data_IF_752474919281
#
_entry.id   IF_752474919281
#
_cell.length_a   1.000
_cell.length_b   1.000
_cell.length_c   1.000
_cell.angle_alpha   90.00
_cell.angle_beta   90.00
_cell.angle_gamma   90.00
#
_symmetry.space_group_name_H-M   'P 1'
#
loop_
_entity.id
_entity.type
_entity.pdbx_description
1 polymer ?
#
# COMPACT_ATOMS: atom_id res chain seq x y z
N UNK A 1 23.89 -29.59 -29.59
CA UNK A 1 24.65 -28.67 -29.33
C UNK A 1 25.37 -28.90 -28.04
N UNK A 2 26.47 -27.74 -28.24
CA UNK A 2 27.08 -27.77 -27.12
C UNK A 2 26.21 -26.54 -26.27
N UNK A 3 25.53 -26.63 -24.92
CA UNK A 3 25.31 -25.55 -23.88
C UNK A 3 26.76 -25.20 -23.47
N UNK A 4 26.77 -23.57 -23.16
CA UNK A 4 27.76 -23.03 -22.88
C UNK A 4 26.95 -22.28 -21.45
N UNK A 5 27.34 -22.97 -20.26
CA UNK A 5 26.86 -22.68 -19.22
C UNK A 5 28.00 -21.45 -18.71
N UNK A 6 27.18 -19.87 -18.64
CA UNK A 6 27.40 -18.43 -18.34
C UNK A 6 27.14 -18.34 -16.78
N UNK A 7 28.40 -17.79 -16.00
CA UNK A 7 27.85 -16.97 -14.62
C UNK A 7 27.51 -15.66 -14.78
N UNK A 8 26.27 -15.32 -14.70
CA UNK A 8 25.68 -14.54 -14.57
C UNK A 8 25.32 -13.46 -12.99
N UNK A 9 26.42 -12.60 -12.37
CA UNK A 9 25.71 -11.62 -11.73
C UNK A 9 24.43 -11.19 -11.07
N UNK A 10 23.82 -11.84 -10.28
CA UNK A 10 22.56 -11.16 -9.50
C UNK A 10 22.46 -10.27 -8.92
N UNK A 11 21.67 -8.89 -9.58
CA UNK A 11 21.73 -7.62 -8.76
C UNK A 11 20.33 -7.93 -7.89
N UNK A 12 20.74 -8.60 -6.37
CA UNK A 12 19.87 -9.13 -5.44
C UNK A 12 19.89 -7.37 -4.95
N UNK A 13 19.91 -6.58 -5.09
CA UNK A 13 19.84 -5.40 -4.54
C UNK A 13 18.61 -4.77 -4.48
N UNK A 14 17.68 -5.48 -6.05
CA UNK A 14 16.72 -4.56 -7.07
C UNK A 14 15.27 -5.76 -5.97
N UNK A 15 15.74 -6.55 -5.33
CA UNK A 15 14.88 -7.20 -4.56
C UNK A 15 14.33 -7.15 -3.27
N UNK A 16 12.69 -7.32 -4.01
CA UNK A 16 12.36 -7.05 -2.38
C UNK A 16 12.66 -8.45 -1.47
N UNK A 17 11.92 -7.86 0.06
CA UNK A 17 12.22 -8.95 0.74
C UNK A 17 12.03 -10.16 0.61
N UNK A 18 10.20 -10.21 0.26
CA UNK A 18 9.65 -11.20 -0.08
C UNK A 18 10.00 -11.88 -1.39
N UNK A 19 10.47 -11.11 -2.52
CA UNK A 19 11.01 -11.79 -3.67
C UNK A 19 12.16 -12.38 -3.32
N UNK A 20 13.23 -12.10 -2.31
CA UNK A 20 14.55 -12.97 -2.13
C UNK A 20 14.38 -13.77 -1.38
N UNK A 21 13.61 -13.98 -0.58
CA UNK A 21 12.82 -14.72 0.13
C UNK A 21 12.55 -16.04 -0.46
N UNK A 22 11.72 -16.29 -1.68
CA UNK A 22 10.74 -16.59 -2.62
C UNK A 22 12.09 -17.34 -3.12
N UNK A 23 13.45 -16.64 -3.83
CA UNK A 23 14.77 -17.16 -4.59
C UNK A 23 15.25 -18.12 -3.93
N UNK A 24 15.54 -17.48 -2.95
CA UNK A 24 16.24 -18.36 -1.95
C UNK A 24 15.54 -19.44 -1.75
N UNK A 25 14.43 -19.68 -1.72
CA UNK A 25 13.39 -20.80 -0.57
C UNK A 25 13.45 -21.79 -2.22
N UNK A 26 13.49 -21.35 -3.68
CA UNK A 26 13.16 -21.86 -4.50
C UNK A 26 14.67 -22.44 -4.94
N UNK A 27 15.91 -21.68 -4.41
CA UNK A 27 17.09 -22.32 -5.16
C UNK A 27 17.43 -23.48 -4.17
N UNK A 28 16.60 -23.39 -2.55
CA UNK A 28 16.65 -24.71 -1.65
C UNK A 28 16.34 -25.83 -2.39
N UNK A 29 15.02 -25.41 -2.75
CA UNK A 29 14.64 -27.01 -2.95
C UNK A 29 14.90 -27.53 -4.22
N UNK A 30 15.67 -27.01 -5.51
CA UNK A 30 16.37 -27.33 -6.64
C UNK A 30 17.79 -27.87 -6.50
N UNK A 31 18.26 -27.38 -5.33
CA UNK A 31 19.75 -28.00 -4.60
C UNK A 31 19.33 -29.00 -3.59
N UNK A 32 17.98 -29.19 -2.89
CA UNK A 32 17.58 -30.47 -2.42
C UNK A 32 16.99 -31.61 -3.66
N UNK A 33 16.54 -30.87 -4.77
CA UNK A 33 16.29 -32.15 -5.68
C UNK A 33 17.40 -32.89 -6.50
N UNK A 34 18.29 -32.00 -6.31
CA UNK A 34 19.60 -32.43 -6.64
C UNK A 34 20.85 -33.35 -5.89
N UNK A 35 20.47 -32.77 -4.53
CA UNK A 35 21.44 -33.49 -3.41
C UNK A 35 20.70 -34.67 -3.39
N UNK A 36 19.27 -35.54 -3.89
CA UNK A 36 18.67 -36.27 -3.75
C UNK A 36 19.18 -37.12 -4.51
N UNK A 37 19.25 -36.81 -5.90
CA UNK A 37 19.43 -37.34 -6.93
C UNK A 37 21.20 -37.75 -7.12
N UNK A 38 21.88 -37.22 -6.22
CA UNK A 38 23.26 -37.03 -6.39
C UNK A 38 23.53 -37.37 -5.25
N UNK A 39 23.56 -38.35 -4.31
CA UNK A 39 23.72 -39.08 -2.84
C UNK A 39 25.27 -38.86 -2.67
N UNK A 40 26.23 -38.56 -3.31
CA UNK A 40 27.54 -38.81 -3.57
C UNK A 40 28.23 -37.79 -1.86
N UNK A 41 27.76 -36.20 -1.67
CA UNK A 41 28.59 -35.63 -0.47
C UNK A 41 27.20 -35.34 -0.06
N UNK A 42 28.28 -35.58 1.15
CA UNK A 42 27.49 -34.63 2.83
C UNK A 42 27.39 -33.57 3.29
N UNK A 43 28.28 -32.78 2.50
CA UNK A 43 28.58 -31.61 2.58
C UNK A 43 27.08 -30.70 2.22
N UNK A 44 26.53 -31.12 1.16
CA UNK A 44 25.73 -30.63 0.90
C UNK A 44 24.18 -30.81 1.23
N UNK A 45 23.87 -32.12 1.99
CA UNK A 45 22.81 -32.45 3.24
C UNK A 45 23.18 -31.69 4.25
N UNK A 46 24.24 -31.27 4.67
CA UNK A 46 24.75 -30.12 5.81
C UNK A 46 24.53 -28.77 5.23
N UNK A 47 24.77 -28.64 4.51
CA UNK A 47 24.78 -27.21 4.11
C UNK A 47 23.33 -26.37 3.62
N UNK A 48 22.26 -27.63 3.15
CA UNK A 48 20.88 -27.54 3.00
C UNK A 48 20.44 -27.35 4.14
N UNK A 49 20.53 -27.91 5.23
CA UNK A 49 20.05 -27.99 6.84
C UNK A 49 20.25 -26.35 7.11
N UNK A 50 21.69 -26.01 7.25
CA UNK A 50 21.77 -24.83 7.70
C UNK A 50 20.70 -23.61 6.85
N UNK A 51 20.78 -24.26 5.33
CA UNK A 51 20.23 -23.07 4.97
C UNK A 51 18.44 -22.71 5.16
N UNK A 52 18.04 -23.91 5.36
CA UNK A 52 16.82 -24.26 5.74
C UNK A 52 16.39 -23.34 7.23
N UNK A 53 17.49 -23.62 8.05
CA UNK A 53 17.11 -22.73 9.44
C UNK A 53 17.72 -21.10 9.23
N UNK A 54 18.38 -20.89 8.24
CA UNK A 54 18.42 -19.65 8.32
C UNK A 54 17.54 -18.75 7.23
N UNK A 55 16.55 -20.01 6.48
CA UNK A 55 15.19 -19.53 5.87
C UNK A 55 14.12 -19.63 6.69
N UNK A 56 13.97 -20.25 8.09
CA UNK A 56 13.05 -20.04 8.62
C UNK A 56 12.92 -19.14 9.52
N UNK A 57 14.93 -18.50 9.99
CA UNK A 57 14.71 -17.38 10.67
C UNK A 57 14.64 -16.32 10.09
N UNK A 58 14.52 -16.04 8.74
CA UNK A 58 14.30 -14.66 7.29
C UNK A 58 12.74 -14.63 7.54
N UNK A 59 12.57 -15.88 7.62
CA UNK A 59 10.66 -16.05 7.43
C UNK A 59 10.58 -15.26 8.32
N UNK A 60 11.02 -15.56 9.66
CA UNK A 60 10.11 -15.16 11.54
C UNK A 60 10.33 -13.82 11.20
N UNK A 61 12.16 -13.16 10.75
CA UNK A 61 12.06 -11.52 10.44
C UNK A 61 10.81 -10.94 9.80
N UNK A 62 10.86 -11.48 8.63
CA UNK A 62 9.62 -10.62 7.74
C UNK A 62 8.72 -10.41 8.31
N UNK A 63 7.86 -11.74 9.22
CA UNK A 63 6.46 -11.66 10.14
C UNK A 63 6.97 -10.95 10.95
N UNK A 64 8.06 -10.60 11.79
CA UNK A 64 8.18 -9.83 12.77
C UNK A 64 7.98 -8.46 12.17
N UNK A 65 8.68 -8.19 11.00
CA UNK A 65 8.84 -6.56 10.57
C UNK A 65 7.58 -6.37 10.22
N UNK A 66 6.80 -7.21 9.12
CA UNK A 66 5.04 -6.75 8.72
C UNK A 66 4.24 -6.83 10.13
N UNK A 67 4.33 -7.36 10.83
CA UNK A 67 3.43 -7.52 12.77
C UNK A 67 4.20 -6.67 13.59
N UNK A 68 5.43 -5.44 13.06
CA UNK A 68 5.60 -4.58 14.32
C UNK A 68 4.23 -3.63 14.28
N UNK A 69 4.49 -3.13 15.43
CA UNK A 69 3.37 -2.34 15.88
C UNK A 69 3.45 -1.38 15.53
N UNK A 70 4.45 -0.69 14.86
CA UNK A 70 4.44 0.81 13.86
C UNK A 70 3.83 0.86 12.48
N UNK A 71 4.25 -1.06 11.83
CA UNK A 71 3.60 -0.98 10.64
C UNK A 71 1.83 -1.16 10.29
N UNK A 72 1.91 -2.13 11.95
CA UNK A 72 -0.04 -2.04 11.85
C UNK A 72 -0.15 -0.92 12.16
N UNK A 73 0.13 -0.10 13.19
CA UNK A 73 -0.47 1.46 13.49
C UNK A 73 -0.27 2.61 12.13
N UNK A 74 0.04 2.15 11.50
CA UNK A 74 0.80 3.01 10.10
C UNK A 74 -0.40 2.34 9.10
N UNK A 75 -0.54 1.22 9.00
CA UNK A 75 -1.58 0.48 7.96
C UNK A 75 -3.14 1.12 8.50
N UNK A 76 -3.47 1.16 10.02
CA UNK A 76 -4.67 1.63 10.53
C UNK A 76 -4.67 2.64 10.32
N UNK A 77 -3.97 3.64 10.47
CA UNK A 77 -4.40 5.03 10.06
C UNK A 77 -4.43 5.68 8.84
N UNK A 78 -3.54 4.76 8.03
CA UNK A 78 -3.95 4.84 6.71
C UNK A 78 -5.40 4.93 6.00
N UNK A 79 -5.67 3.58 6.87
CA UNK A 79 -7.07 3.30 6.53
C UNK A 79 -8.12 4.14 6.98
N UNK A 80 -7.88 4.51 8.01
CA UNK A 80 -8.83 5.53 8.68
C UNK A 80 -9.02 6.38 7.95
N UNK A 81 -7.85 7.08 7.00
CA UNK A 81 -7.80 8.22 6.74
C UNK A 81 -8.63 8.29 5.28
N UNK A 82 -8.27 6.80 4.54
CA UNK A 82 -9.19 6.25 3.47
C UNK A 82 -10.41 5.96 3.64
N UNK A 83 -11.23 5.63 5.22
CA UNK A 83 -12.55 5.48 5.06
C UNK A 83 -12.73 6.63 5.49
N UNK A 84 -12.11 7.84 6.08
CA UNK A 84 -12.80 9.18 6.07
C UNK A 84 -13.00 10.02 4.86
N UNK A 85 -12.12 9.86 3.61
CA UNK A 85 -12.25 10.77 2.75
C UNK A 85 -13.30 9.67 1.73
N UNK A 86 -13.39 8.39 1.69
CA UNK A 86 -14.10 7.72 0.82
C UNK A 86 -15.60 8.11 1.90
N UNK A 87 -15.94 8.48 2.78
CA UNK A 87 -16.89 9.36 3.90
C UNK A 87 -17.64 10.78 3.02
N UNK A 88 -16.56 11.44 3.02
CA UNK A 88 -16.82 12.14 2.79
C UNK A 88 -17.04 13.07 1.20
N UNK A 89 -16.46 11.47 0.66
CA UNK A 89 -16.80 11.96 -1.04
C UNK A 89 -18.49 11.30 -1.53
N UNK A 90 -18.50 10.52 -0.59
CA UNK A 90 -19.95 9.28 -0.83
C UNK A 90 -20.91 10.58 -0.47
N UNK A 91 -20.51 11.08 0.74
CA UNK A 91 -22.25 12.64 1.27
C UNK A 91 -21.86 13.60 0.20
N UNK A 92 -20.65 14.11 -0.53
CA UNK A 92 -20.64 15.03 -1.47
C UNK A 92 -21.59 14.30 -2.59
N UNK A 93 -21.62 13.24 -3.02
CA UNK A 93 -21.97 12.37 -4.09
C UNK A 93 -23.61 12.03 -3.77
N UNK A 94 -24.12 11.97 -2.31
CA UNK A 94 -25.71 11.89 -1.96
C UNK A 94 -26.33 13.30 -2.23
N UNK A 95 -25.99 14.48 -2.49
CA UNK A 95 -26.75 16.02 -2.76
C UNK A 95 -26.72 15.63 -4.68
N UNK A 96 -26.31 14.67 -5.26
CA UNK A 96 -26.02 14.60 -6.76
C UNK A 96 -27.86 14.66 -7.22
N UNK A 97 -28.86 14.24 -6.61
CA UNK A 97 -29.99 14.53 -6.73
C UNK A 97 -30.87 15.68 -6.42
N UNK A 98 -30.27 16.31 -5.34
CA UNK A 98 -31.35 17.35 -4.81
C UNK A 98 -31.32 18.52 -5.62
N UNK A 99 -32.50 19.07 -5.48
CA UNK A 99 -32.86 20.30 -6.46
C UNK A 99 -33.07 21.38 -6.11
N UNK A 100 -32.50 21.74 -4.73
CA UNK A 100 -32.57 23.43 -3.72
C UNK A 100 -31.65 23.81 -4.32
N UNK A 101 -31.74 25.14 -5.17
CA UNK A 101 -30.85 25.67 -5.88
C UNK A 101 -29.19 25.83 -4.92
N UNK A 102 -29.34 26.51 -3.95
CA UNK A 102 -28.01 26.09 -3.37
C UNK A 102 -27.36 25.06 -2.80
N UNK A 103 -27.76 24.04 -2.97
CA UNK A 103 -27.48 22.82 -2.21
C UNK A 103 -26.76 22.51 -3.42
N UNK A 104 -27.34 22.13 -4.74
CA UNK A 104 -26.94 22.13 -5.91
C UNK A 104 -25.75 23.03 -6.50
N UNK A 105 -25.59 24.33 -6.29
CA UNK A 105 -24.88 24.62 -6.91
C UNK A 105 -23.53 24.63 -5.80
N UNK A 106 -23.82 24.04 -4.42
CA UNK A 106 -22.57 23.73 -3.43
C UNK A 106 -22.03 21.77 -3.55
N UNK A 107 -22.74 21.32 -4.38
CA UNK A 107 -22.75 20.19 -4.51
C UNK A 107 -21.97 20.54 -6.10
N UNK A 108 -22.82 20.38 -7.15
CA UNK A 108 -21.29 21.06 -8.36
C UNK A 108 -20.01 21.23 -8.30
N UNK A 109 -20.04 22.54 -7.05
CA UNK A 109 -18.41 22.89 -6.61
C UNK A 109 -17.77 21.91 -5.91
N UNK A 110 -18.21 21.32 -4.93
CA UNK A 110 -17.57 20.18 -4.36
C UNK A 110 -17.04 18.96 -5.40
N UNK A 111 -18.08 18.37 -5.72
CA UNK A 111 -18.15 17.60 -6.88
C UNK A 111 -16.92 17.75 -8.32
N UNK A 112 -16.58 18.65 -8.23
CA UNK A 112 -15.91 19.56 -9.56
C UNK A 112 -14.63 19.36 -8.76
N UNK A 113 -14.35 19.90 -7.45
CA UNK A 113 -12.95 19.60 -6.67
C UNK A 113 -12.75 17.99 -6.66
N UNK A 114 -13.57 17.40 -6.01
CA UNK A 114 -12.97 15.79 -5.88
C UNK A 114 -13.14 15.04 -6.80
N UNK A 115 -13.47 15.06 -7.75
CA UNK A 115 -12.85 14.25 -9.35
C UNK A 115 -11.98 15.11 -9.87
N UNK A 116 -11.07 15.81 -9.37
CA UNK A 116 -9.40 15.71 -9.22
C UNK A 116 -8.56 15.14 -8.96
N UNK A 117 -9.12 14.66 -7.56
CA UNK A 117 -8.78 13.47 -6.68
C UNK A 117 -9.44 12.09 -6.49
N UNK A 118 -9.96 11.56 -7.69
CA UNK A 118 -10.44 10.52 -8.05
C UNK A 118 -9.13 9.57 -8.37
N UNK A 119 -8.94 8.38 -7.75
CA UNK A 119 -8.30 6.91 -7.36
C UNK A 119 -7.24 7.71 -6.36
N UNK A 120 -7.49 8.42 -5.66
CA UNK A 120 -5.99 8.56 -4.27
C UNK A 120 -5.93 7.34 -3.67
N UNK A 121 -7.13 6.21 -3.40
CA UNK A 121 -6.84 5.46 -2.38
C UNK A 121 -5.99 4.04 -3.11
N UNK A 122 -5.56 4.55 -5.17
CA UNK A 122 -5.14 3.36 -5.31
C UNK A 122 -3.44 3.41 -5.80
N UNK A 123 -2.81 4.72 -5.03
CA UNK A 123 -1.78 5.67 -5.16
C UNK A 123 -0.87 4.88 -3.77
N UNK A 124 0.64 5.53 -3.83
CA UNK A 124 1.64 4.94 -2.86
C UNK A 124 1.17 5.69 -1.66
N UNK A 125 1.60 5.64 -0.54
CA UNK A 125 1.27 6.38 0.35
C UNK A 125 2.12 7.57 0.48
N UNK A 126 2.70 8.21 0.02
CA UNK A 126 3.52 9.14 0.19
C UNK A 126 2.33 10.11 -1.24
N UNK A 127 2.08 9.79 -2.18
CA UNK A 127 1.64 10.50 -3.08
C UNK A 127 -0.12 10.42 -2.39
N UNK A 128 -0.57 9.74 -1.71
CA UNK A 128 -2.01 9.63 -1.15
C UNK A 128 -1.43 10.88 -0.19
N UNK A 129 -0.60 10.98 0.18
CA UNK A 129 -0.81 11.59 1.65
C UNK A 129 -0.56 13.03 0.91
N UNK A 130 0.38 13.28 -0.31
CA UNK A 130 0.38 14.63 -0.35
C UNK A 130 -0.42 15.15 -1.25
N UNK A 131 -1.42 14.25 -2.16
CA UNK A 131 -3.07 15.23 -2.74
C UNK A 131 -3.82 15.19 -1.77
N UNK A 132 -3.60 14.10 -0.93
CA UNK A 132 -4.62 14.63 0.68
C UNK A 132 -4.78 15.62 1.33
N UNK A 133 -3.53 16.21 1.42
CA UNK A 133 -3.18 17.36 1.96
C UNK A 133 -3.39 18.53 1.39
N UNK A 134 -2.87 18.49 -0.12
CA UNK A 134 -3.29 19.68 -1.51
C UNK A 134 -4.68 19.89 -1.50
N UNK A 135 -5.85 18.54 -1.56
CA UNK A 135 -7.34 18.89 -1.13
C UNK A 135 -7.66 19.53 0.06
N UNK A 136 -7.31 19.24 1.23
CA UNK A 136 -7.87 19.56 2.81
C UNK A 136 -7.29 21.27 2.72
N UNK A 137 -6.11 21.52 1.98
CA UNK A 137 -5.38 22.87 1.89
C UNK A 137 -6.70 23.79 0.45
N UNK A 138 -6.88 22.98 -0.65
CA UNK A 138 -7.89 23.72 -1.38
C UNK A 138 -9.61 23.74 -0.67
N UNK A 139 -9.53 23.06 0.03
CA UNK A 139 -11.12 23.39 0.60
C UNK A 139 -11.16 23.89 2.35
N UNK A 140 -10.11 24.71 2.38
CA UNK A 140 -9.68 26.09 3.15
C UNK A 140 -10.01 27.10 2.58
N UNK A 141 -10.27 27.23 1.05
CA UNK A 141 -10.68 28.51 0.46
C UNK A 141 -12.29 28.50 0.92
N UNK A 142 -12.83 30.04 1.03
CA UNK A 142 -14.17 30.82 1.58
C UNK A 142 -14.66 30.14 0.96
N UNK A 143 -14.68 29.93 -0.61
CA UNK A 143 -15.84 29.34 -1.73
C UNK A 143 -15.89 27.82 -1.35
N UNK A 144 -14.91 27.21 -1.13
CA UNK A 144 -15.45 25.76 -0.69
C UNK A 144 -16.28 25.63 0.91
N UNK A 145 -15.51 26.46 1.78
CA UNK A 145 -16.24 26.30 3.17
C UNK A 145 -17.70 27.03 3.38
N UNK A 146 -17.95 27.83 1.88
CA UNK A 146 -19.21 28.26 1.94
C UNK A 146 -20.11 26.77 1.65
N UNK A 147 -19.50 26.23 0.26
CA UNK A 147 -20.22 24.97 -0.16
C UNK A 147 -20.50 24.12 0.78
N UNK A 148 -19.64 23.93 1.75
CA UNK A 148 -19.12 23.02 2.69
C UNK A 148 -20.48 23.04 3.50
N UNK A 149 -20.30 24.41 4.07
CA UNK A 149 -21.36 24.59 5.69
C UNK A 149 -22.82 24.47 4.64
N UNK A 150 -23.57 24.91 3.79
CA UNK A 150 -24.33 24.89 2.75
C UNK A 150 -24.87 23.16 2.77
N UNK A 151 -23.92 22.28 2.84
CA UNK A 151 -24.33 20.63 2.74
C UNK A 151 -24.61 20.22 3.89
N UNK A 152 -23.72 21.19 5.11
CA UNK A 152 -23.36 20.27 6.49
C UNK A 152 -22.51 19.25 6.32
N UNK A 153 -21.46 19.50 5.74
CA UNK A 153 -20.05 18.70 5.76
C UNK A 153 -18.89 18.89 6.58
N UNK A 154 -18.84 19.83 6.99
CA UNK A 154 -17.84 20.26 7.82
C UNK A 154 -17.17 19.51 9.03
N UNK A 155 -17.78 18.95 9.58
CA UNK A 155 -17.49 17.74 10.69
C UNK A 155 -16.13 16.86 9.76
N UNK A 156 -17.20 16.34 8.87
CA UNK A 156 -16.32 15.57 7.91
C UNK A 156 -15.10 15.84 7.27
N UNK A 157 -14.92 16.93 7.07
CA UNK A 157 -13.56 18.03 6.66
C UNK A 157 -12.61 17.84 8.27
N UNK A 158 -13.48 17.74 9.34
CA UNK A 158 -12.35 18.03 10.01
C UNK A 158 -12.09 16.16 10.74
N UNK A 159 -12.72 15.72 10.49
CA UNK A 159 -12.67 14.19 10.43
C UNK A 159 -11.23 13.74 9.99
N UNK A 160 -11.58 14.32 8.62
CA UNK A 160 -10.47 13.65 7.23
C UNK A 160 -8.83 14.27 7.85
N UNK A 161 -9.42 15.66 8.87
CA UNK A 161 -7.80 16.32 8.91
C UNK A 161 -7.45 16.04 10.08
N UNK A 162 -8.11 14.77 10.93
CA UNK A 162 -7.10 14.22 12.27
C UNK A 162 -7.45 12.91 11.42
N UNK A 163 -7.52 12.13 10.74
CA UNK A 163 -6.87 10.90 10.69
C UNK A 163 -5.84 11.05 9.69
#
# INVERSE_FOLDING_TARGET
MKKEYGITSLTVRNLENNEFFQLLSESKDELGAFTKSNKSEQVYVTKLGDMEKLLETLQAGLHRFKASQTVASLEASDRERDDALSTLTSLVKAFSRVKEAGSKEAYNKLNKLFKNYAGLMSMSYEKETEAINHLLKELKDTDYQTALSTLHLKTHVETLTKA
#
